data_IF_885217702031
#
_entry.id   IF_885217702031
#
_cell.length_a   1.000
_cell.length_b   1.000
_cell.length_c   1.000
_cell.angle_alpha   90.00
_cell.angle_beta   90.00
_cell.angle_gamma   90.00
#
_symmetry.space_group_name_H-M   'P 1'
#
loop_
_entity.id
_entity.type
_entity.pdbx_description
1 polymer ?
#
# COMPACT_ATOMS: atom_id res chain seq x y z
N UNK A 1 -13.44 -13.52 -9.19
CA UNK A 1 -12.43 -13.46 -8.66
C UNK A 1 -11.42 -14.27 -9.33
N UNK A 2 -11.47 -16.06 -9.31
CA UNK A 2 -10.08 -16.92 -10.06
C UNK A 2 -9.97 -16.40 -11.40
N UNK A 3 -11.31 -16.49 -12.06
CA UNK A 3 -11.40 -15.81 -14.18
C UNK A 3 -10.42 -14.56 -14.20
N UNK A 4 -10.38 -13.81 -13.44
CA UNK A 4 -9.37 -12.62 -13.43
C UNK A 4 -8.26 -12.98 -13.13
N UNK A 5 -7.70 -13.29 -12.41
CA UNK A 5 -6.47 -13.95 -11.66
C UNK A 5 -5.92 -14.89 -12.51
N UNK A 6 -6.67 -15.73 -13.48
CA UNK A 6 -6.19 -16.35 -14.55
C UNK A 6 -5.61 -15.33 -15.49
N UNK A 7 -6.40 -14.63 -16.03
CA UNK A 7 -6.32 -13.92 -17.58
C UNK A 7 -5.37 -13.03 -16.74
N UNK A 8 -4.73 -12.31 -16.06
CA UNK A 8 -3.57 -11.40 -15.48
C UNK A 8 -2.46 -12.39 -15.86
N UNK A 9 -2.78 -13.42 -14.73
CA UNK A 9 -1.75 -14.63 -14.73
C UNK A 9 -1.09 -15.12 -16.24
N UNK A 10 -1.81 -14.80 -17.35
CA UNK A 10 -1.72 -15.49 -18.67
C UNK A 10 -0.82 -14.28 -19.46
N UNK A 11 -1.21 -13.20 -18.74
CA UNK A 11 -0.47 -11.67 -19.58
C UNK A 11 1.37 -11.76 -19.46
N UNK A 12 1.84 -11.27 -20.47
CA UNK A 12 3.47 -11.43 -20.21
C UNK A 12 4.00 -10.13 -19.13
N UNK A 13 4.39 -10.86 -18.08
CA UNK A 13 4.89 -10.27 -16.65
C UNK A 13 5.20 -9.03 -16.92
N UNK A 14 5.96 -8.88 -17.83
CA UNK A 14 6.50 -7.10 -17.95
C UNK A 14 5.32 -6.33 -18.06
N UNK A 15 4.43 -6.43 -18.72
CA UNK A 15 3.34 -6.08 -19.01
C UNK A 15 2.37 -5.26 -17.88
N UNK A 16 2.54 -6.58 -16.78
CA UNK A 16 1.48 -6.22 -16.07
C UNK A 16 2.59 -5.73 -14.96
N UNK A 17 3.68 -5.77 -14.95
CA UNK A 17 4.11 -4.90 -14.31
C UNK A 17 4.70 -3.36 -14.62
N UNK A 18 4.89 -3.08 -16.04
CA UNK A 18 4.59 -1.89 -16.37
C UNK A 18 2.77 -0.92 -15.98
N UNK A 19 2.19 -1.92 -16.26
CA UNK A 19 0.83 -1.01 -16.20
C UNK A 19 0.62 -0.94 -14.81
N UNK A 20 0.67 -1.80 -13.90
CA UNK A 20 0.39 -1.73 -12.39
C UNK A 20 1.75 0.07 -11.72
N UNK A 21 2.76 0.19 -12.61
CA UNK A 21 3.62 1.37 -12.26
C UNK A 21 2.92 2.55 -13.02
N UNK A 22 2.79 2.36 -14.35
CA UNK A 22 2.15 3.49 -14.87
C UNK A 22 0.80 4.08 -14.65
N UNK A 23 -0.02 3.18 -13.76
CA UNK A 23 -1.33 3.92 -12.94
C UNK A 23 -0.66 4.21 -11.36
N UNK A 24 -0.04 3.62 -11.04
CA UNK A 24 0.71 4.05 -9.86
C UNK A 24 1.11 6.35 -10.25
N UNK A 25 1.66 6.00 -11.23
CA UNK A 25 2.27 7.35 -11.87
C UNK A 25 1.14 8.09 -11.94
N UNK A 26 0.15 7.71 -12.66
CA UNK A 26 -0.65 9.02 -13.48
C UNK A 26 -1.59 9.30 -12.02
N UNK A 27 -2.23 8.11 -11.21
CA UNK A 27 -2.38 8.93 -9.94
C UNK A 27 -1.56 9.30 -8.88
N UNK A 28 -0.34 9.49 -8.89
CA UNK A 28 0.37 10.24 -8.16
C UNK A 28 0.56 11.80 -8.70
N UNK A 29 0.65 11.88 -9.88
CA UNK A 29 0.19 12.89 -10.83
C UNK A 29 -0.91 13.74 -10.49
N UNK A 30 -1.79 12.92 -10.71
CA UNK A 30 -3.11 13.75 -10.48
C UNK A 30 -3.83 13.77 -9.08
N UNK A 31 -3.35 12.94 -8.09
CA UNK A 31 -3.49 13.46 -6.73
C UNK A 31 -2.10 15.39 -6.52
N UNK A 32 -1.26 15.16 -6.80
CA UNK A 32 -0.44 16.28 -6.67
C UNK A 32 -1.15 17.59 -7.21
N UNK A 33 -1.54 17.45 -8.59
CA UNK A 33 -2.43 18.23 -9.79
C UNK A 33 -3.62 18.97 -8.58
N UNK A 34 -4.29 17.84 -8.43
CA UNK A 34 -5.55 18.19 -8.48
C UNK A 34 -6.39 18.32 -6.87
N UNK A 35 -5.53 18.01 -6.17
CA UNK A 35 -5.77 17.15 -4.15
C UNK A 35 -4.65 18.19 -3.92
N UNK A 36 -3.47 18.08 -3.61
CA UNK A 36 -2.49 18.10 -2.82
C UNK A 36 -2.29 19.58 -3.68
N UNK A 37 -2.71 20.82 -3.71
CA UNK A 37 -2.64 22.42 -4.10
C UNK A 37 -2.11 23.18 -3.04
N UNK A 38 -1.20 23.90 -3.69
CA UNK A 38 -0.33 24.71 -2.59
C UNK A 38 -1.22 25.66 -1.32
N UNK A 39 -2.33 25.71 -2.09
CA UNK A 39 -3.56 26.07 -1.02
C UNK A 39 -3.65 25.28 0.30
N UNK A 40 -4.02 24.17 -0.26
CA UNK A 40 -4.28 23.35 0.76
C UNK A 40 -3.00 23.09 1.67
N UNK A 41 -1.87 22.95 0.60
CA UNK A 41 -0.65 23.28 2.09
C UNK A 41 -0.49 24.01 2.71
N UNK A 42 -0.61 25.52 2.30
CA UNK A 42 -0.59 26.77 3.39
C UNK A 42 -1.89 26.00 4.32
N UNK A 43 -2.73 26.13 4.16
CA UNK A 43 -4.12 25.90 5.16
C UNK A 43 -3.31 24.93 5.83
N UNK A 44 -2.74 23.58 5.97
CA UNK A 44 -2.79 22.99 6.64
C UNK A 44 -1.28 22.87 8.16
N UNK A 45 -0.57 24.01 7.18
CA UNK A 45 0.64 24.46 8.13
C UNK A 45 0.38 25.81 8.67
N UNK A 46 -0.33 26.44 7.92
CA UNK A 46 -0.84 27.59 8.79
C UNK A 46 -1.07 27.91 10.03
N UNK A 47 -1.08 28.56 11.06
CA UNK A 47 -0.70 28.67 12.56
C UNK A 47 0.05 27.74 12.89
N UNK A 48 0.80 26.59 12.35
CA UNK A 48 1.73 25.78 12.96
C UNK A 48 3.40 26.05 12.79
N UNK A 49 3.44 27.31 11.47
CA UNK A 49 4.87 27.58 11.37
C UNK A 49 4.76 29.06 10.55
N UNK A 50 6.11 30.10 10.90
CA UNK A 50 5.74 31.15 10.50
C UNK A 50 6.02 31.51 9.12
N UNK A 51 5.06 31.99 8.26
CA UNK A 51 4.87 32.24 6.80
C UNK A 51 6.27 32.03 5.85
N UNK A 52 7.41 32.93 6.40
CA UNK A 52 8.72 32.40 5.50
C UNK A 52 8.97 30.79 5.63
N UNK A 53 8.58 30.15 6.33
CA UNK A 53 9.05 29.11 6.25
C UNK A 53 8.08 27.87 5.73
N UNK A 54 6.66 28.79 5.71
CA UNK A 54 5.73 27.72 4.66
C UNK A 54 6.09 27.71 3.00
N UNK A 55 6.56 28.83 2.76
CA UNK A 55 6.38 29.07 1.22
C UNK A 55 8.01 28.61 1.29
N UNK A 56 8.88 28.94 1.56
CA UNK A 56 10.25 27.66 1.64
C UNK A 56 9.87 26.39 1.57
N UNK A 57 9.26 25.69 2.17
CA UNK A 57 8.55 24.34 2.31
C UNK A 57 7.92 23.77 1.12
N UNK A 58 7.16 24.81 0.94
CA UNK A 58 6.33 24.71 -0.30
C UNK A 58 7.15 24.41 -1.82
N UNK A 59 7.96 25.59 -1.59
CA UNK A 59 9.22 25.68 -2.83
C UNK A 59 10.36 24.38 -2.84
N UNK A 60 10.59 24.12 -1.50
CA UNK A 60 11.38 23.13 -1.68
C UNK A 60 10.82 21.73 -2.15
N UNK A 61 9.53 21.59 -1.73
CA UNK A 61 8.66 20.03 -2.19
C UNK A 61 8.48 20.41 -3.18
N UNK A 62 8.17 21.32 -4.33
CA UNK A 62 8.26 21.85 -5.75
C UNK A 62 9.14 21.26 -6.44
N UNK A 63 10.54 22.08 -6.41
CA UNK A 63 11.97 21.46 -6.56
C UNK A 63 12.35 20.00 -6.54
N UNK A 64 11.76 19.30 -5.48
CA UNK A 64 11.85 17.69 -5.34
C UNK A 64 11.02 17.11 -5.92
N UNK A 65 9.51 17.42 -6.09
CA UNK A 65 8.52 16.69 -6.48
C UNK A 65 9.17 15.33 -7.81
N UNK A 66 10.17 15.89 -8.65
CA UNK A 66 10.97 14.88 -9.83
C UNK A 66 10.81 13.61 -9.16
N UNK A 67 11.90 14.12 -8.04
CA UNK A 67 12.47 12.90 -7.29
C UNK A 67 11.15 11.68 -6.92
N UNK A 68 10.32 12.29 -6.27
CA UNK A 68 8.81 11.09 -5.75
C UNK A 68 8.69 10.46 -6.93
N UNK A 69 8.47 11.06 -8.31
CA UNK A 69 8.04 10.30 -9.47
C UNK A 69 9.20 9.27 -9.95
N UNK A 70 10.45 9.97 -9.64
CA UNK A 70 11.79 8.53 -9.86
C UNK A 70 11.90 7.66 -8.87
N UNK A 71 11.51 7.58 -7.69
CA UNK A 71 11.74 6.66 -6.59
C UNK A 71 10.34 6.30 -6.23
N UNK A 72 9.20 6.27 -6.92
CA UNK A 72 8.12 5.27 -6.34
C UNK A 72 8.15 4.08 -7.19
N UNK A 73 9.08 3.78 -8.49
CA UNK A 73 9.15 2.69 -9.30
C UNK A 73 10.13 1.73 -8.28
N UNK A 74 10.99 2.17 -7.71
CA UNK A 74 11.94 1.45 -7.27
C UNK A 74 11.65 1.51 -5.36
N UNK A 75 10.55 1.97 -5.00
CA UNK A 75 9.84 1.01 -3.64
C UNK A 75 8.76 0.37 -4.00
N UNK A 76 7.61 0.52 -4.94
CA UNK A 76 7.17 -0.31 -5.42
C UNK A 76 7.50 -2.08 -5.62
N UNK A 77 9.03 -1.93 -6.64
CA UNK A 77 9.25 -2.78 -6.91
C UNK A 77 9.88 -3.72 -5.39
N UNK A 78 11.06 -2.52 -4.81
CA UNK A 78 11.51 -3.19 -3.59
C UNK A 78 9.98 -3.63 -2.80
N UNK A 79 8.52 -3.31 -2.59
CA UNK A 79 7.65 -3.37 -1.81
C UNK A 79 7.68 -5.11 -2.21
N UNK A 80 7.38 -5.47 -3.72
CA UNK A 80 7.03 -6.68 -4.13
C UNK A 80 7.59 -7.58 -4.29
N UNK A 81 9.09 -7.13 -4.20
CA UNK A 81 10.26 -8.15 -4.06
C UNK A 81 10.31 -8.68 -2.59
N UNK A 82 10.22 -7.78 -1.51
CA UNK A 82 9.98 -8.57 0.15
C UNK A 82 8.77 -8.92 -0.30
N UNK A 83 7.72 -8.70 -0.16
CA UNK A 83 6.52 -9.99 -0.42
C UNK A 83 6.64 -11.32 -0.40
N UNK A 84 7.50 -11.09 -2.13
CA UNK A 84 7.78 -12.50 -2.91
C UNK A 84 8.66 -13.34 -2.15
N UNK A 85 9.47 -12.23 -1.73
CA UNK A 85 10.54 -13.34 -1.03
C UNK A 85 10.34 -14.27 0.20
N UNK A 86 9.17 -13.26 0.93
CA UNK A 86 8.83 -14.34 2.28
C UNK A 86 7.89 -15.22 1.73
N UNK A 87 7.15 -14.91 0.77
CA UNK A 87 6.45 -16.42 0.44
C UNK A 87 6.98 -17.15 -0.58
N UNK A 88 8.58 -17.17 -1.64
CA UNK A 88 9.00 -18.05 -1.84
C UNK A 88 9.96 -18.81 -0.82
N UNK A 89 10.13 -18.03 0.31
CA UNK A 89 10.74 -18.76 1.63
C UNK A 89 9.80 -19.59 2.24
N UNK A 90 8.41 -19.65 2.35
CA UNK A 90 7.66 -20.52 2.94
C UNK A 90 7.73 -21.03 1.79
N UNK A 91 7.33 -21.62 0.35
CA UNK A 91 6.90 -22.16 -0.40
C UNK A 91 8.13 -23.28 -0.98
N UNK A 92 9.07 -22.93 -0.50
CA UNK A 92 10.69 -24.12 -0.50
C UNK A 92 10.12 -24.70 1.12
N UNK A 93 9.76 -24.00 2.65
CA UNK A 93 9.51 -24.57 3.43
C UNK A 93 8.67 -25.80 3.46
N UNK A 94 7.23 -25.93 2.75
CA UNK A 94 6.16 -26.27 2.48
C UNK A 94 6.15 -26.82 1.55
N UNK A 95 7.25 -27.60 0.89
CA UNK A 95 7.35 -28.35 -0.46
C UNK A 95 6.72 -27.98 -1.56
N UNK A 96 6.18 -26.41 -1.62
CA UNK A 96 5.46 -26.18 -3.29
C UNK A 96 7.01 -26.24 -4.31
N UNK A 97 5.95 -26.43 -5.51
CA UNK A 97 6.76 -26.35 -6.98
C UNK A 97 6.82 -25.26 -7.23
N UNK A 98 6.94 -24.02 -6.79
CA UNK A 98 6.63 -22.68 -7.40
C UNK A 98 7.98 -21.55 -8.13
N UNK A 99 8.26 -21.25 -9.08
CA UNK A 99 9.40 -20.41 -8.63
C UNK A 99 9.18 -19.15 -8.37
N UNK A 100 10.25 -18.40 -7.99
CA UNK A 100 10.18 -17.21 -7.48
C UNK A 100 9.58 -16.11 -8.83
N UNK A 101 9.79 -16.20 -9.83
CA UNK A 101 9.40 -15.08 -10.95
C UNK A 101 8.02 -15.27 -10.99
N UNK A 102 7.09 -16.35 -10.65
CA UNK A 102 5.98 -16.72 -10.51
C UNK A 102 5.46 -16.06 -9.40
N UNK A 103 6.01 -16.42 -8.31
CA UNK A 103 5.27 -15.68 -7.13
C UNK A 103 5.23 -14.41 -7.07
N UNK A 104 6.43 -13.73 -7.72
CA UNK A 104 6.55 -12.00 -7.79
C UNK A 104 5.32 -11.91 -8.85
N UNK A 105 5.31 -12.40 -10.15
CA UNK A 105 4.38 -12.18 -10.76
C UNK A 105 2.58 -11.90 -10.04
N UNK A 106 2.87 -13.50 -9.68
CA UNK A 106 1.26 -12.93 -8.11
C UNK A 106 1.56 -11.80 -7.42
N UNK A 107 2.45 -11.60 -7.05
CA UNK A 107 2.37 -10.24 -6.26
C UNK A 107 1.84 -9.09 -6.95
N UNK A 108 2.65 -9.19 -8.30
CA UNK A 108 2.35 -7.58 -8.89
C UNK A 108 0.65 -8.04 -9.20
N UNK A 109 0.53 -8.90 -9.71
CA UNK A 109 -1.30 -9.35 -9.99
C UNK A 109 -1.66 -9.13 -8.98
N UNK A 110 -1.54 -9.56 -7.59
CA UNK A 110 -2.53 -8.84 -6.25
C UNK A 110 -2.64 -7.14 -6.06
N UNK A 111 -1.63 -6.91 -7.03
CA UNK A 111 -1.40 -5.43 -6.26
C UNK A 111 -2.56 -4.58 -7.10
N UNK A 112 -3.09 -5.58 -8.25
CA UNK A 112 -4.37 -4.34 -8.88
C UNK A 112 -5.15 -4.17 -7.84
N UNK A 113 -5.46 -5.08 -6.91
CA UNK A 113 -6.79 -4.37 -5.53
C UNK A 113 -5.95 -2.97 -4.82
N UNK A 114 -5.10 -2.64 -4.73
CA UNK A 114 -4.53 -1.37 -3.95
C UNK A 114 -4.57 -0.23 -5.49
N UNK A 115 -4.19 -0.65 -6.48
CA UNK A 115 -4.75 0.34 -7.38
C UNK A 115 -5.91 1.00 -7.90
N UNK A 116 -6.73 -0.69 -7.44
CA UNK A 116 -8.54 -0.36 -7.94
C UNK A 116 -9.13 0.80 -6.42
N UNK A 117 -8.51 0.68 -4.90
CA UNK A 117 -9.06 1.15 -3.98
C UNK A 117 -8.03 2.64 -4.31
N UNK A 118 -6.66 3.16 -4.64
CA UNK A 118 -6.25 4.24 -4.94
C UNK A 118 -6.66 5.08 -5.92
N UNK A 119 -6.97 4.36 -6.98
CA UNK A 119 -8.54 5.27 -7.83
C UNK A 119 -9.49 5.74 -7.26
N UNK A 120 -10.59 4.61 -6.65
CA UNK A 120 -11.72 5.06 -5.68
C UNK A 120 -11.33 6.14 -4.60
N UNK A 121 -10.05 5.91 -4.11
CA UNK A 121 -9.68 7.41 -3.12
C UNK A 121 -9.25 8.79 -3.77
N UNK A 122 -8.73 8.54 -4.69
CA UNK A 122 -8.82 9.87 -5.68
C UNK A 122 -9.77 10.38 -5.68
N UNK A 123 -10.81 9.64 -6.52
CA UNK A 123 -12.12 10.14 -6.92
C UNK A 123 -12.84 10.62 -5.96
N UNK A 124 -13.08 10.12 -4.21
CA UNK A 124 -13.74 10.45 -3.44
C UNK A 124 -12.86 11.77 -2.73
N UNK A 125 -11.59 11.68 -3.18
CA UNK A 125 -10.61 13.17 -2.75
C UNK A 125 -11.23 14.34 -3.08
N UNK A 126 -11.17 14.19 -4.28
CA UNK A 126 -11.69 15.51 -5.59
C UNK A 126 -12.96 15.43 -5.21
N UNK A 127 -13.93 14.87 -4.67
CA UNK A 127 -15.05 15.36 -4.57
C UNK A 127 -15.53 16.10 -3.41
N UNK A 128 -14.43 15.64 -1.92
CA UNK A 128 -14.52 15.98 -0.51
C UNK A 128 -14.21 17.48 -0.14
N UNK A 129 -13.60 17.56 -1.42
CA UNK A 129 -13.30 19.49 -1.14
C UNK A 129 -12.48 19.41 0.03
N UNK A 130 -11.52 18.42 0.40
CA UNK A 130 -10.53 18.72 1.77
C UNK A 130 -9.77 19.80 1.99
N UNK A 131 -9.62 20.92 3.03
CA UNK A 131 -9.54 22.10 3.07
C UNK A 131 -8.24 22.03 3.57
N UNK A 132 -7.53 20.38 4.55
CA UNK A 132 -6.25 20.51 4.87
C UNK A 132 -5.60 19.11 4.86
N UNK A 133 -4.16 18.73 5.32
CA UNK A 133 -3.68 17.29 5.31
C UNK A 133 -4.52 16.29 6.03
N UNK A 134 -5.28 16.89 7.55
CA UNK A 134 -5.80 15.90 7.92
C UNK A 134 -6.95 15.57 8.00
N UNK A 135 -8.17 16.40 6.81
CA UNK A 135 -8.96 15.53 6.30
C UNK A 135 -8.64 14.88 4.84
N UNK A 136 -7.59 15.41 4.39
CA UNK A 136 -7.20 13.99 3.12
C UNK A 136 -6.81 12.52 3.73
N UNK A 137 -6.45 12.73 5.40
CA UNK A 137 -6.41 11.32 5.89
C UNK A 137 -7.32 10.91 6.23
N UNK A 138 -8.40 11.35 6.89
CA UNK A 138 -9.90 11.15 7.19
C UNK A 138 -10.77 10.44 6.07
N UNK A 139 -10.55 11.09 4.82
CA UNK A 139 -11.42 10.57 3.79
C UNK A 139 -10.28 9.14 3.11
N UNK A 140 -9.23 8.92 3.64
CA UNK A 140 -8.62 8.04 3.10
C UNK A 140 -9.51 6.73 3.49
N UNK A 141 -9.74 5.69 2.51
CA UNK A 141 -10.20 4.42 2.53
C UNK A 141 -9.62 3.36 3.44
N UNK A 142 -8.06 3.73 3.63
CA UNK A 142 -7.25 2.44 3.54
C UNK A 142 -7.20 2.50 5.21
N UNK A 143 -7.16 3.96 5.61
CA UNK A 143 -7.19 4.20 6.93
C UNK A 143 -8.43 4.08 7.51
N UNK A 144 -9.72 4.48 6.55
CA UNK A 144 -11.03 4.42 7.62
C UNK A 144 -11.11 2.88 7.99
N UNK A 145 -11.09 1.51 7.18
CA UNK A 145 -11.08 0.61 6.95
C UNK A 145 -9.82 -0.38 7.70
N UNK A 146 -9.08 0.28 8.37
CA UNK A 146 -8.49 -0.45 9.55
C UNK A 146 -9.06 -0.38 11.00
N UNK A 147 -8.07 -1.09 11.32
CA UNK A 147 -8.17 -1.88 13.16
C UNK A 147 -7.89 -0.49 13.64
N UNK A 148 -6.53 0.14 13.25
CA UNK A 148 -5.91 1.19 14.04
C UNK A 148 -7.59 2.96 13.90
N UNK A 149 -8.27 2.74 13.40
CA UNK A 149 -9.52 3.83 13.57
C UNK A 149 -10.43 3.42 14.57
N UNK A 150 -10.71 2.25 14.54
CA UNK A 150 -11.55 1.64 15.98
C UNK A 150 -11.23 2.16 16.77
N UNK A 151 -10.05 1.93 16.76
CA UNK A 151 -9.21 2.62 18.17
C UNK A 151 -8.97 3.61 18.49
N UNK A 152 -8.99 4.78 17.36
CA UNK A 152 -8.99 6.04 17.08
C UNK A 152 -9.47 6.41 18.67
N UNK A 153 -9.09 7.89 19.41
CA UNK A 153 -9.54 7.99 20.69
C UNK A 153 -9.57 7.49 22.20
N UNK A 154 -9.64 6.15 22.16
CA UNK A 154 -9.39 5.46 23.28
C UNK A 154 -8.04 5.89 23.93
N UNK A 155 -8.16 6.15 25.36
CA UNK A 155 -7.42 6.75 26.17
C UNK A 155 -6.67 4.99 26.51
N UNK A 156 -5.00 5.60 26.50
CA UNK A 156 -4.07 5.35 26.32
C UNK A 156 -3.72 3.92 25.73
N UNK A 157 -4.37 4.08 24.57
CA UNK A 157 -4.27 3.28 23.03
C UNK A 157 -3.70 3.98 21.82
N UNK A 158 -3.45 4.75 22.03
CA UNK A 158 -3.06 6.00 20.94
C UNK A 158 -1.74 5.78 20.50
N UNK A 159 -0.04 4.68 21.08
CA UNK A 159 0.86 4.04 20.44
C UNK A 159 0.93 2.88 19.58
N UNK A 160 -0.85 2.26 19.91
CA UNK A 160 -0.98 1.40 18.96
C UNK A 160 -2.07 1.87 17.35
N UNK A 161 -2.45 2.75 17.50
CA UNK A 161 -2.95 3.00 16.28
C UNK A 161 -2.30 2.94 15.27
N UNK A 162 -1.03 3.93 14.86
CA UNK A 162 -0.65 3.28 14.00
C UNK A 162 0.38 2.05 13.52
N UNK A 163 0.55 1.25 14.57
CA UNK A 163 0.53 0.06 14.26
C UNK A 163 -0.16 -0.98 13.93
N UNK A 164 -1.45 -0.58 13.99
CA UNK A 164 -2.84 -1.26 13.63
C UNK A 164 -3.24 -0.60 12.49
N UNK A 165 -3.29 0.29 12.16
CA UNK A 165 -3.85 1.05 10.91
C UNK A 165 -3.24 0.39 9.72
N UNK A 166 -2.18 -0.63 9.80
CA UNK A 166 -1.60 -1.67 8.78
C UNK A 166 -2.26 -2.77 8.82
N UNK A 167 -3.07 -3.40 9.59
CA UNK A 167 -4.58 -4.13 9.39
C UNK A 167 -5.73 -3.83 9.45
N UNK A 168 -6.12 -3.77 7.66
CA UNK A 168 -7.00 -3.16 7.38
C UNK A 168 -8.16 -4.18 6.49
N UNK A 169 -9.13 -4.18 6.43
CA UNK A 169 -10.23 -4.99 5.48
C UNK A 169 -9.38 -5.49 3.66
N UNK A 170 -8.73 -4.52 3.33
CA UNK A 170 -7.67 -4.30 2.14
C UNK A 170 -6.74 -5.49 2.22
N UNK A 171 -6.60 -5.28 3.23
CA UNK A 171 -5.09 -6.28 3.68
C UNK A 171 -5.66 -8.36 3.70
N UNK A 172 -6.73 -7.97 4.19
CA UNK A 172 -7.36 -9.46 3.89
C UNK A 172 -7.72 -10.09 3.29
N UNK A 173 -8.25 -9.07 1.81
CA UNK A 173 -8.49 -9.19 0.62
C UNK A 173 -7.22 -9.80 -0.21
N UNK A 174 -6.29 -8.88 -0.13
CA UNK A 174 -4.96 -8.90 -0.86
C UNK A 174 -4.22 -10.09 -0.04
N UNK A 175 -4.52 -11.03 1.35
CA UNK A 175 -4.11 -12.00 1.42
C UNK A 175 -4.45 -13.08 0.53
N UNK A 176 -5.96 -13.15 0.77
CA UNK A 176 -7.13 -13.78 -0.13
C UNK A 176 -6.47 -13.89 -1.92
N UNK A 177 -6.10 -12.76 -2.16
CA UNK A 177 -5.88 -12.32 -3.31
C UNK A 177 -4.47 -13.18 -3.98
N UNK A 178 -3.66 -13.24 -3.13
CA UNK A 178 -2.09 -13.96 -3.06
C UNK A 178 -2.15 -15.35 -2.93
N UNK A 179 -3.10 -15.70 -2.15
CA UNK A 179 -3.18 -17.15 -2.08
C UNK A 179 -4.50 -18.06 -3.29
N UNK A 180 -5.37 -17.10 -3.97
CA UNK A 180 -5.73 -17.33 -5.20
C UNK A 180 -4.75 -17.45 -5.80
N UNK A 181 -3.88 -16.80 -6.53
CA UNK A 181 -2.57 -16.51 -7.22
C UNK A 181 -1.61 -17.41 -7.07
N UNK A 182 -1.05 -17.83 -6.07
CA UNK A 182 -0.46 -18.65 -5.40
C UNK A 182 -0.98 -20.54 -6.25
N UNK A 183 -2.16 -20.23 -5.69
CA UNK A 183 -2.54 -21.96 -6.09
C UNK A 183 -2.89 -22.30 -7.14
N UNK A 184 -3.12 -20.84 -8.35
CA UNK A 184 -3.12 -21.34 -9.76
C UNK A 184 -1.84 -21.23 -10.27
N UNK A 185 -0.90 -21.01 -9.72
CA UNK A 185 0.82 -21.26 -10.20
C UNK A 185 1.19 -22.12 -9.90
N UNK A 186 0.64 -22.96 -8.49
CA UNK A 186 1.45 -24.13 -7.66
C UNK A 186 0.64 -24.98 -8.24
N UNK A 187 -0.62 -24.92 -8.80
CA UNK A 187 -1.63 -26.01 -9.17
C UNK A 187 -2.05 -26.59 -7.72
N UNK A 188 -1.97 -26.10 -6.84
CA UNK A 188 -2.04 -27.04 -4.94
C UNK A 188 -3.97 -26.27 -4.87
N UNK A 189 -4.37 -26.67 -3.96
CA UNK A 189 -5.47 -26.58 -3.51
C UNK A 189 -5.31 -25.28 -2.61
N UNK A 190 -6.75 -24.33 -3.46
CA UNK A 190 -6.49 -22.90 -2.51
C UNK A 190 -6.62 -22.81 -0.74
N UNK A 191 -6.98 -23.75 -0.15
CA UNK A 191 -6.65 -23.65 1.41
C UNK A 191 -5.31 -23.88 1.99
N UNK A 192 -4.57 -25.16 0.97
CA UNK A 192 -3.03 -24.89 1.23
C UNK A 192 -2.29 -23.60 1.02
N UNK A 193 -2.79 -22.74 -0.17
CA UNK A 193 -1.86 -21.84 -0.81
C UNK A 193 -2.75 -20.83 -0.04
N UNK A 194 -3.47 -20.57 0.93
CA UNK A 194 -3.82 -19.84 1.64
C UNK A 194 -3.07 -19.91 3.61
N UNK A 195 -2.66 -21.33 3.60
CA UNK A 195 -1.89 -21.93 4.73
C UNK A 195 -0.20 -21.05 4.44
N UNK A 196 -0.21 -21.34 3.37
CA UNK A 196 1.36 -20.77 2.58
C UNK A 196 1.25 -19.30 2.90
N UNK A 197 0.37 -18.45 2.47
CA UNK A 197 0.61 -16.96 2.43
C UNK A 197 0.35 -16.32 3.58
N UNK A 198 -0.25 -16.83 4.42
CA UNK A 198 -0.95 -16.27 5.89
C UNK A 198 0.33 -16.89 6.73
N UNK A 199 1.18 -18.13 6.98
CA UNK A 199 1.93 -18.15 7.48
C UNK A 199 3.67 -17.38 7.14
N UNK A 200 3.75 -17.43 5.70
CA UNK A 200 4.91 -16.52 5.32
C UNK A 200 4.49 -14.95 5.05
N UNK A 201 3.39 -14.40 4.01
CA UNK A 201 3.22 -13.10 4.09
C UNK A 201 2.70 -12.92 5.76
N UNK A 202 2.21 -13.27 6.46
CA UNK A 202 1.67 -13.22 7.92
C UNK A 202 2.90 -12.48 9.06
N UNK A 203 3.57 -13.88 8.77
CA UNK A 203 5.10 -13.41 9.41
C UNK A 203 5.69 -12.00 9.59
N UNK A 204 5.65 -11.78 7.96
CA UNK A 204 6.54 -10.53 7.19
C UNK A 204 5.23 -9.13 7.81
N UNK A 205 4.33 -9.48 8.02
CA UNK A 205 3.32 -8.92 8.65
C UNK A 205 3.18 -7.87 10.25
N UNK A 206 3.31 -9.51 10.60
CA UNK A 206 3.79 -9.08 12.68
C UNK A 206 5.31 -8.69 12.51
N UNK A 207 6.19 -8.61 11.95
CA UNK A 207 7.56 -8.35 11.98
C UNK A 207 7.66 -6.62 11.65
N UNK A 208 6.62 -6.43 10.12
CA UNK A 208 5.92 -5.04 10.30
C UNK A 208 5.69 -4.54 11.33
N UNK A 209 4.20 -4.77 11.98
CA UNK A 209 3.70 -4.38 12.99
C UNK A 209 4.43 -3.91 13.99
N UNK A 210 5.23 -4.90 14.51
CA UNK A 210 6.40 -4.82 15.50
C UNK A 210 7.36 -3.49 15.37
N UNK A 211 7.98 -3.32 14.39
CA UNK A 211 9.20 -2.41 14.02
C UNK A 211 8.03 -1.05 13.67
N UNK A 212 6.86 -1.04 13.72
CA UNK A 212 6.29 0.35 13.46
C UNK A 212 5.80 0.87 15.05
N UNK A 213 4.97 -0.49 15.79
CA UNK A 213 4.69 0.21 17.11
C UNK A 213 6.77 0.45 17.80
N UNK A 214 7.35 -0.55 17.62
CA UNK A 214 8.38 0.14 18.03
C UNK A 214 9.37 1.61 17.38
N UNK A 215 9.18 2.06 16.54
CA UNK A 215 9.63 3.31 15.75
C UNK A 215 8.66 4.61 16.84
N UNK A 216 7.41 4.00 16.80
CA UNK A 216 6.21 5.23 17.31
C UNK A 216 6.35 4.89 18.74
N UNK A 217 6.63 3.75 19.94
CA UNK A 217 7.32 4.12 21.01
C UNK A 217 8.39 4.87 21.27
N UNK A 218 9.45 4.65 20.61
CA UNK A 218 10.85 4.99 21.02
C UNK A 218 11.29 6.61 20.43
N UNK A 219 10.25 7.36 19.24
CA UNK A 219 10.49 8.23 18.50
C UNK A 219 9.31 9.32 18.63
N UNK A 220 8.23 8.75 19.56
CA UNK A 220 7.17 9.92 19.80
C UNK A 220 7.54 10.62 21.09
#
# INVERSE_FOLDING_TARGET
MKRFFESLLNEKGYLLFFSVITIYWLLNYATYEFVLTDSLMYNSLYGQLPEQYIDSAITFHRKWAWVSYAILPVILTLKWLFISAFIATGSVFMGFNVRFKQIFKTTVASEWLFVTVGVINFIVLLFSNAQNLEEIQRFNLVSTLSIGHLIQGVEGLQWLVAPFQSLNILQLIFVIALALGVSVVSNEKFGKSLTLVTKSYGAALVIWIVLIAYITVSYA
#
